data_IF_850254950439
#
_entry.id   IF_850254950439
#
_cell.length_a   1.000
_cell.length_b   1.000
_cell.length_c   1.000
_cell.angle_alpha   90.00
_cell.angle_beta   90.00
_cell.angle_gamma   90.00
#
_symmetry.space_group_name_H-M   'P 1'
#
loop_
_entity.id
_entity.type
_entity.pdbx_description
1 polymer ?
#
# COMPACT_ATOMS: atom_id res chain seq x y z
N UNK A 1 2.25 -7.21 -12.98
CA UNK A 1 3.08 -7.53 -12.30
C UNK A 1 2.03 -8.74 -11.28
N UNK A 2 2.86 -9.39 -10.91
CA UNK A 2 3.10 -10.89 -9.97
C UNK A 2 3.21 -10.85 -8.52
N UNK A 3 2.91 -11.36 -7.76
CA UNK A 3 2.92 -11.04 -5.90
C UNK A 3 2.90 -12.81 -5.59
N UNK A 4 3.63 -12.78 -4.76
CA UNK A 4 3.40 -13.94 -3.88
C UNK A 4 2.44 -13.88 -3.24
N UNK A 5 1.62 -14.72 -2.76
CA UNK A 5 0.66 -14.97 -1.46
C UNK A 5 1.66 -14.96 0.07
N UNK A 6 1.00 -13.62 1.00
CA UNK A 6 1.57 -13.48 2.36
C UNK A 6 0.86 -13.77 2.99
N UNK A 7 1.11 -14.34 4.15
CA UNK A 7 0.34 -14.39 5.85
C UNK A 7 0.04 -13.13 6.22
N UNK A 8 -1.42 -13.15 6.22
CA UNK A 8 -2.18 -11.68 6.77
C UNK A 8 -2.55 -10.65 5.43
N UNK A 9 -1.82 -11.13 4.12
CA UNK A 9 -2.62 -10.00 3.17
C UNK A 9 -3.90 -10.83 2.84
N UNK A 10 -5.35 -10.26 2.92
CA UNK A 10 -6.40 -10.81 2.41
C UNK A 10 -6.78 -10.18 1.11
N UNK A 11 -6.62 -10.18 0.05
CA UNK A 11 -7.29 -9.23 -1.36
C UNK A 11 -8.56 -9.98 -1.06
N UNK A 12 -9.23 -8.19 -2.13
CA UNK A 12 -10.86 -7.96 -2.26
C UNK A 12 -11.01 -7.98 -3.71
N UNK A 13 -12.02 -8.74 -3.94
CA UNK A 13 -12.68 -8.51 -5.49
C UNK A 13 -12.58 -7.15 -5.83
N UNK A 14 -11.91 -7.36 -7.25
CA UNK A 14 -11.79 -5.41 -7.98
C UNK A 14 -12.72 -5.61 -9.27
N UNK A 15 -13.72 -6.27 -9.10
CA UNK A 15 -14.90 -6.71 -10.18
C UNK A 15 -15.92 -5.30 -10.26
N UNK A 16 -16.03 -5.01 -9.17
CA UNK A 16 -17.02 -3.15 -9.13
C UNK A 16 -16.39 -2.54 -7.71
N UNK A 17 -16.71 -1.47 -8.05
CA UNK A 17 -16.38 -0.46 -6.61
C UNK A 17 -17.14 -0.68 -6.24
N UNK A 18 -18.42 -1.53 -6.28
CA UNK A 18 -19.29 -1.67 -4.86
C UNK A 18 -19.17 -3.03 -4.53
N UNK A 19 -18.55 -3.94 -5.08
CA UNK A 19 -18.16 -5.48 -4.58
C UNK A 19 -16.79 -5.09 -3.62
N UNK A 20 -16.11 -4.45 -4.40
CA UNK A 20 -14.80 -3.99 -3.32
C UNK A 20 -15.00 -3.30 -2.11
N UNK A 21 -15.86 -2.38 -2.43
CA UNK A 21 -16.26 -1.87 -1.08
C UNK A 21 -17.14 -2.70 -0.04
N UNK A 22 -18.15 -3.40 -0.28
CA UNK A 22 -18.45 -4.54 0.26
C UNK A 22 -17.98 -5.34 1.14
N UNK A 23 -16.67 -6.11 0.22
CA UNK A 23 -15.61 -7.06 1.00
C UNK A 23 -14.78 -6.33 1.43
N UNK A 24 -14.22 -5.14 1.50
CA UNK A 24 -13.21 -4.11 2.45
C UNK A 24 -14.23 -3.97 3.90
N UNK A 25 -15.28 -3.62 3.75
CA UNK A 25 -16.03 -3.41 4.90
C UNK A 25 -16.02 -4.84 5.32
N UNK A 26 -16.42 -5.20 5.28
CA UNK A 26 -16.66 -7.17 6.02
C UNK A 26 -15.41 -7.36 6.67
N UNK A 27 -14.24 -7.53 5.73
CA UNK A 27 -12.96 -7.74 6.35
C UNK A 27 -12.58 -6.83 7.53
N UNK A 28 -12.67 -5.82 7.54
CA UNK A 28 -12.00 -4.65 8.26
C UNK A 28 -12.95 -5.00 9.36
N UNK A 29 -14.83 -5.04 9.58
CA UNK A 29 -15.33 -5.28 10.53
C UNK A 29 -15.17 -6.57 11.42
N UNK A 30 -14.32 -7.70 10.38
CA UNK A 30 -14.03 -8.65 11.00
C UNK A 30 -12.91 -8.57 11.97
N UNK A 31 -12.34 -7.98 11.64
CA UNK A 31 -10.47 -8.24 12.23
C UNK A 31 -10.73 -6.63 13.25
N UNK A 32 -11.47 -5.69 13.25
CA UNK A 32 -11.72 -4.93 14.45
C UNK A 32 -13.15 -5.24 16.09
N UNK A 33 -13.29 -6.53 14.77
CA UNK A 33 -14.46 -6.68 16.09
C UNK A 33 -16.07 -6.21 16.16
N UNK A 34 -17.03 -7.00 16.38
CA UNK A 34 -18.69 -6.77 16.01
C UNK A 34 -19.03 -5.21 16.31
N UNK A 35 -18.44 -4.50 16.99
CA UNK A 35 -18.62 -3.34 17.12
C UNK A 35 -18.28 -2.19 16.32
N UNK A 36 -17.29 -2.89 15.63
CA UNK A 36 -16.64 -1.86 14.23
C UNK A 36 -18.33 -2.18 13.19
N UNK A 37 -18.81 -2.56 12.92
CA UNK A 37 -19.98 -2.72 12.33
C UNK A 37 -20.93 -1.79 12.52
N UNK A 38 -21.07 -1.40 13.57
CA UNK A 38 -21.80 0.17 14.10
C UNK A 38 -21.22 1.55 13.97
N UNK A 39 -19.54 1.06 13.27
CA UNK A 39 -18.93 2.57 12.59
C UNK A 39 -19.16 2.95 11.69
N UNK A 40 -19.80 4.36 11.27
CA UNK A 40 -20.23 4.26 9.92
C UNK A 40 -18.91 4.79 8.80
N UNK A 41 -18.03 5.20 9.69
CA UNK A 41 -16.41 5.43 9.43
C UNK A 41 -15.77 4.14 7.93
N UNK A 42 -16.05 3.19 8.85
CA UNK A 42 -15.68 1.84 8.11
C UNK A 42 -16.46 1.61 6.97
N UNK A 43 -17.64 2.00 6.98
CA UNK A 43 -18.34 1.69 5.45
C UNK A 43 -17.70 2.99 4.24
N UNK A 44 -17.68 4.40 4.97
CA UNK A 44 -17.41 5.47 4.00
C UNK A 44 -15.86 5.04 3.62
N UNK A 45 -14.86 4.74 4.42
CA UNK A 45 -13.73 4.55 3.77
C UNK A 45 -13.13 3.57 2.80
N UNK A 46 -14.10 2.67 3.20
CA UNK A 46 -14.33 1.34 2.37
C UNK A 46 -14.35 1.92 0.84
N UNK A 47 -15.96 2.53 1.00
CA UNK A 47 -16.27 2.84 -0.31
C UNK A 47 -14.91 4.02 -1.29
N UNK A 48 -14.92 4.89 -0.34
CA UNK A 48 -13.86 5.55 -0.86
C UNK A 48 -12.43 5.26 -1.16
N UNK A 49 -11.96 4.02 -0.75
CA UNK A 49 -11.06 3.19 -1.16
C UNK A 49 -11.25 2.49 -2.24
N UNK A 50 -12.37 1.68 -2.81
CA UNK A 50 -13.00 1.34 -4.06
C UNK A 50 -13.08 2.27 -4.91
N UNK A 51 -13.71 3.37 -4.99
CA UNK A 51 -13.34 4.45 -5.90
C UNK A 51 -12.53 4.47 -6.47
N UNK A 52 -11.80 4.69 -5.14
CA UNK A 52 -9.61 5.55 -6.04
C UNK A 52 -9.54 4.06 -6.48
N UNK A 53 -9.16 3.14 -5.94
CA UNK A 53 -9.02 2.05 -6.54
C UNK A 53 -9.71 1.79 -7.92
N UNK A 54 -10.85 1.36 -7.90
CA UNK A 54 -11.17 1.11 -9.80
C UNK A 54 -10.97 2.54 -10.26
N UNK A 55 -11.11 3.93 -10.24
CA UNK A 55 -10.23 5.36 -10.80
C UNK A 55 -8.98 5.47 -11.53
N UNK A 56 -7.98 4.64 -10.57
CA UNK A 56 -6.70 4.68 -10.81
C UNK A 56 -6.48 3.22 -11.51
N UNK A 57 -7.13 2.21 -11.68
CA UNK A 57 -6.77 0.86 -11.78
C UNK A 57 -5.81 0.16 -11.28
N UNK A 58 -6.08 0.12 -9.96
CA UNK A 58 -5.41 -0.86 -8.64
C UNK A 58 -5.31 -2.18 -9.21
N UNK A 59 -4.18 -2.89 -9.31
CA UNK A 59 -4.18 -4.03 -9.75
C UNK A 59 -4.38 -4.96 -7.88
N UNK A 60 -4.36 -4.65 -6.90
CA UNK A 60 -4.90 -4.90 -5.90
C UNK A 60 -5.45 -4.25 -5.15
N UNK A 61 -6.18 -4.55 -4.33
CA UNK A 61 -7.33 -4.08 -3.09
C UNK A 61 -7.18 -5.03 -1.82
N UNK A 62 -6.45 -5.01 -0.84
CA UNK A 62 -6.21 -5.94 0.62
C UNK A 62 -6.35 -5.42 1.60
N UNK A 63 -6.83 -6.14 2.52
CA UNK A 63 -6.83 -5.89 4.04
C UNK A 63 -5.71 -6.42 4.74
N UNK A 64 -4.61 -5.79 5.06
CA UNK A 64 -3.57 -6.74 6.27
C UNK A 64 -3.54 -6.21 7.63
N UNK A 65 -3.40 -7.88 8.07
CA UNK A 65 -3.86 -8.13 9.32
C UNK A 65 -2.43 -8.34 10.38
N UNK A 66 -2.08 -8.12 11.29
CA UNK A 66 -1.34 -8.89 12.29
C UNK A 66 -1.85 -9.06 13.32
N UNK A 67 -1.37 -10.47 14.57
CA UNK A 67 -2.01 -10.16 15.76
C UNK A 67 -1.60 -9.42 17.00
N UNK A 68 -0.60 -8.39 16.49
CA UNK A 68 -0.28 -7.68 17.58
C UNK A 68 -0.85 -5.84 16.86
N UNK A 69 -1.64 -5.65 15.86
CA UNK A 69 -2.01 -4.41 15.15
C UNK A 69 -3.22 -4.00 14.84
N UNK A 70 -3.53 -3.32 14.18
CA UNK A 70 -5.22 -2.59 13.86
C UNK A 70 -4.54 -2.97 12.33
N UNK A 71 -5.82 -3.76 11.89
CA UNK A 71 -5.90 -3.76 10.66
C UNK A 71 -5.77 -2.81 9.64
N UNK A 72 -5.09 -2.92 8.33
CA UNK A 72 -5.03 -2.08 7.58
C UNK A 72 -5.50 -2.16 6.11
N UNK A 73 -5.36 -1.01 5.55
CA UNK A 73 -5.60 -1.22 3.88
C UNK A 73 -4.29 -0.94 3.07
N UNK A 74 -4.22 -1.80 2.01
CA UNK A 74 -3.76 -2.06 1.25
C UNK A 74 -3.92 -1.79 -0.15
N UNK A 75 -3.19 -0.78 -1.06
CA UNK A 75 -4.03 -0.89 -2.37
C UNK A 75 -2.74 -0.58 -3.06
N UNK A 76 -2.55 -1.67 -4.39
CA UNK A 76 -1.21 -1.58 -5.26
C UNK A 76 -1.70 -1.45 -7.00
N UNK A 77 -1.06 -0.52 -7.11
CA UNK A 77 -1.57 -0.57 -8.73
C UNK A 77 0.12 -0.27 -9.74
N UNK A 78 0.32 -0.42 -11.04
CA UNK A 78 1.39 -0.48 -11.80
C UNK A 78 1.02 1.05 -12.60
N UNK A 79 2.19 2.06 -12.36
CA UNK A 79 2.44 2.86 -13.21
C UNK A 79 3.16 2.68 -14.27
N UNK A 80 3.29 3.43 -15.61
CA UNK A 80 3.93 3.07 -16.77
C UNK A 80 4.12 4.14 -17.34
N UNK A 81 5.41 4.37 -17.60
CA UNK A 81 6.12 6.05 -18.09
C UNK A 81 6.46 5.54 -19.40
N UNK A 82 6.57 7.11 -19.96
CA UNK A 82 6.48 6.68 -21.85
C UNK A 82 7.75 6.29 -22.11
N UNK A 83 8.74 6.43 -21.40
CA UNK A 83 10.03 5.74 -21.72
C UNK A 83 10.64 5.13 -20.39
N UNK A 84 11.83 4.41 -20.84
CA UNK A 84 12.48 3.56 -20.09
C UNK A 84 12.98 4.01 -18.43
N UNK A 85 12.44 3.89 -17.53
CA UNK A 85 13.78 4.32 -16.40
C UNK A 85 15.28 4.26 -16.69
N UNK A 86 15.91 5.15 -16.08
CA UNK A 86 17.58 5.29 -16.28
C UNK A 86 17.76 4.66 -14.83
N UNK A 87 19.01 4.16 -14.83
CA UNK A 87 19.55 3.76 -13.54
C UNK A 87 19.45 3.98 -12.05
N UNK A 88 19.21 5.59 -12.34
CA UNK A 88 19.51 6.34 -11.26
C UNK A 88 18.02 6.57 -11.09
N UNK A 89 17.04 5.78 -11.82
CA UNK A 89 15.09 6.20 -11.11
C UNK A 89 14.89 6.16 -9.45
N UNK A 90 15.33 5.59 -8.93
CA UNK A 90 15.33 4.96 -7.52
C UNK A 90 15.78 6.03 -7.01
N UNK A 91 17.14 6.60 -6.94
CA UNK A 91 18.05 7.97 -6.72
C UNK A 91 16.71 9.01 -6.62
N UNK A 92 16.40 8.87 -8.38
CA UNK A 92 15.91 10.32 -8.09
C UNK A 92 14.36 10.35 -7.72
N UNK A 93 13.46 9.20 -7.79
CA UNK A 93 12.30 9.16 -6.94
C UNK A 93 12.62 9.32 -5.77
N UNK A 94 13.44 9.42 -5.08
CA UNK A 94 13.77 9.33 -3.33
C UNK A 94 14.02 10.96 -3.35
N UNK A 95 15.00 11.14 -3.96
CA UNK A 95 15.15 12.90 -3.80
C UNK A 95 14.37 13.61 -3.93
N UNK A 96 13.18 13.20 -5.13
CA UNK A 96 11.97 14.07 -5.64
C UNK A 96 10.86 13.73 -3.90
N UNK A 97 10.76 12.52 -3.43
CA UNK A 97 10.12 12.11 -2.30
C UNK A 97 10.60 13.06 -1.09
N UNK A 98 12.03 12.84 -0.68
CA UNK A 98 12.62 14.02 -0.11
C UNK A 98 12.10 15.47 -0.27
N UNK A 99 12.40 16.33 -1.11
CA UNK A 99 12.43 17.14 -1.62
C UNK A 99 10.62 18.10 -1.56
N UNK A 100 9.92 16.73 -1.96
CA UNK A 100 8.51 17.10 -1.96
C UNK A 100 7.84 17.02 -0.68
N UNK A 101 8.98 16.47 0.67
CA UNK A 101 8.37 16.23 1.88
C UNK A 101 7.64 17.50 2.21
N UNK A 102 6.45 17.41 2.59
CA UNK A 102 5.63 17.92 3.50
C UNK A 102 6.22 17.75 4.97
N UNK A 103 5.22 18.47 5.54
CA UNK A 103 5.75 18.17 6.93
C UNK A 103 5.53 16.24 7.56
N UNK A 104 4.92 15.69 6.54
CA UNK A 104 3.98 14.51 7.14
C UNK A 104 4.92 13.49 6.39
N UNK A 105 6.39 13.34 5.61
CA UNK A 105 6.81 12.14 5.21
C UNK A 105 8.23 12.44 6.36
N UNK A 106 8.30 11.33 7.18
CA UNK A 106 8.92 11.10 8.36
C UNK A 106 10.49 10.53 7.79
N UNK A 107 10.65 10.10 7.04
CA UNK A 107 11.70 8.85 6.48
C UNK A 107 11.72 8.46 4.86
N UNK A 108 12.50 8.50 4.11
CA UNK A 108 12.89 7.71 2.99
C UNK A 108 13.55 7.14 2.88
N UNK A 109 13.26 5.92 2.45
CA UNK A 109 14.47 4.60 2.74
C UNK A 109 14.37 3.93 1.16
N UNK A 110 15.50 3.12 1.05
CA UNK A 110 15.63 2.63 -0.52
C UNK A 110 16.36 0.71 -0.03
N UNK A 111 15.65 -0.09 -0.75
CA UNK A 111 16.16 -1.61 -0.26
C UNK A 111 15.96 -1.97 -2.23
N UNK A 112 15.76 -3.21 -1.78
CA UNK A 112 15.82 -3.92 -2.82
C UNK A 112 14.64 -5.60 -2.80
N UNK A 113 14.03 -5.61 -3.60
CA UNK A 113 13.10 -7.09 -3.68
C UNK A 113 14.53 -7.98 -3.64
N UNK A 114 13.81 -9.18 -3.94
CA UNK A 114 14.66 -10.88 -3.70
C UNK A 114 14.89 -10.86 -5.32
N UNK A 115 14.37 -9.94 -6.10
CA UNK A 115 14.84 -10.45 -7.25
C UNK A 115 15.94 -9.02 -7.65
N UNK A 116 16.05 -8.18 -7.10
CA UNK A 116 17.37 -7.02 -6.73
C UNK A 116 16.35 -5.70 -7.85
N UNK A 117 15.27 -5.72 -7.79
CA UNK A 117 14.88 -4.59 -7.95
C UNK A 117 14.57 -3.32 -7.05
N UNK A 118 15.15 -1.96 -7.54
CA UNK A 118 15.01 -0.99 -6.29
C UNK A 118 13.79 -0.83 -6.12
N UNK A 119 13.99 -0.68 -4.24
CA UNK A 119 12.50 -0.06 -4.44
C UNK A 119 12.79 1.23 -3.27
N UNK A 120 11.87 1.81 -3.22
CA UNK A 120 11.89 3.30 -2.52
C UNK A 120 10.72 3.50 -1.75
N UNK A 121 10.86 3.31 -0.24
CA UNK A 121 10.35 3.50 0.82
C UNK A 121 9.85 5.03 1.21
N UNK A 122 8.40 5.41 1.70
CA UNK A 122 8.30 6.68 2.22
C UNK A 122 7.56 6.31 3.21
N UNK A 123 7.54 6.62 4.42
CA UNK A 123 6.93 6.35 5.68
C UNK A 123 6.54 8.27 6.16
N UNK A 124 5.25 8.27 6.19
CA UNK A 124 4.24 9.20 6.34
C UNK A 124 3.60 9.23 8.04
N UNK A 125 3.63 9.87 8.51
CA UNK A 125 3.32 9.59 10.02
C UNK A 125 2.91 11.04 10.13
N UNK A 126 1.42 11.66 10.16
CA UNK A 126 1.30 12.92 10.17
C UNK A 126 1.17 12.71 11.75
N UNK A 127 1.76 14.50 11.98
CA UNK A 127 1.65 14.63 13.79
C UNK A 127 0.93 15.20 14.45
N UNK A 128 -0.05 15.07 14.03
CA UNK A 128 -1.52 15.98 14.22
C UNK A 128 -2.70 14.62 14.08
N UNK A 129 -2.61 14.46 12.71
CA UNK A 129 -3.80 13.05 12.50
C UNK A 129 -3.69 11.94 13.31
N UNK A 130 -4.60 10.79 13.26
CA UNK A 130 -4.44 9.56 13.63
C UNK A 130 -3.68 8.81 12.48
N UNK A 131 -3.14 8.38 12.66
CA UNK A 131 -3.03 6.91 11.62
C UNK A 131 -1.34 7.42 10.77
N UNK A 132 -1.24 6.14 10.00
CA UNK A 132 0.35 6.03 9.34
C UNK A 132 0.12 5.49 8.05
N UNK A 133 0.85 6.03 7.25
CA UNK A 133 0.58 5.15 5.36
C UNK A 133 2.07 5.02 5.06
N UNK A 134 2.74 3.86 4.34
CA UNK A 134 3.90 3.78 4.18
C UNK A 134 3.51 3.82 2.10
N UNK A 135 4.72 4.29 1.55
CA UNK A 135 4.36 4.05 0.40
C UNK A 135 5.56 3.28 -0.06
N UNK A 136 5.45 2.25 -1.01
CA UNK A 136 6.52 1.45 -1.49
C UNK A 136 6.35 1.87 -2.77
N UNK A 137 7.40 1.80 -3.76
CA UNK A 137 7.58 2.08 -4.82
C UNK A 137 8.96 1.18 -5.43
N UNK A 138 8.37 0.33 -6.04
CA UNK A 138 9.32 -0.91 -7.01
C UNK A 138 9.49 -0.36 -8.31
N UNK A 139 10.92 -0.14 -8.65
CA UNK A 139 11.16 0.48 -10.12
C UNK A 139 11.35 -1.16 -10.96
N UNK A 140 10.68 -1.45 -12.11
CA UNK A 140 11.43 -1.65 -13.00
C UNK A 140 12.45 -1.62 -13.58
N UNK A 141 13.80 -2.93 -13.25
CA UNK A 141 15.40 -2.29 -14.05
C UNK A 141 15.59 -2.18 -15.48
N UNK A 142 15.52 -1.04 -16.01
CA UNK A 142 15.37 -0.92 -17.31
C UNK A 142 14.60 -0.85 -18.64
N UNK A 143 12.96 -1.18 -17.21
CA UNK A 143 11.68 -1.17 -18.02
C UNK A 143 11.09 0.18 -18.01
N UNK A 144 9.87 0.02 -18.24
CA UNK A 144 8.60 1.38 -17.88
C UNK A 144 7.98 1.18 -16.63
N UNK A 145 7.56 0.08 -16.30
CA UNK A 145 6.64 0.06 -14.90
C UNK A 145 7.50 0.41 -13.34
N UNK A 146 6.33 0.81 -12.71
CA UNK A 146 6.62 1.06 -11.39
C UNK A 146 5.49 0.55 -10.58
N UNK A 147 5.49 -0.41 -9.82
CA UNK A 147 4.83 -0.90 -8.52
C UNK A 147 4.69 -0.13 -7.85
N UNK A 148 3.26 0.87 -7.27
CA UNK A 148 3.22 1.65 -6.14
C UNK A 148 2.46 0.65 -5.40
N UNK A 149 2.70 0.91 -4.05
CA UNK A 149 1.70 0.24 -2.92
C UNK A 149 2.01 0.85 -1.86
N UNK A 150 0.53 1.69 -1.35
CA UNK A 150 0.03 2.36 -0.33
C UNK A 150 -0.56 1.53 0.63
N UNK A 151 0.09 1.04 1.57
CA UNK A 151 -0.45 0.72 3.08
C UNK A 151 -1.18 2.01 4.27
N UNK A 152 -2.05 1.95 4.05
CA UNK A 152 -3.53 2.73 5.40
C UNK A 152 -3.49 2.02 6.49
N UNK A 153 -2.63 2.77 7.39
CA UNK A 153 -3.45 2.32 8.83
C UNK A 153 -4.07 3.60 9.59
N UNK A 154 -5.43 3.63 9.84
CA UNK A 154 -6.14 4.52 10.29
C UNK A 154 -5.97 4.72 12.35
N UNK A 155 -5.08 3.80 12.72
CA UNK A 155 -4.66 3.95 14.24
C UNK A 155 -3.66 4.23 14.25
N UNK A 156 -2.15 3.45 13.68
CA UNK A 156 -1.01 3.60 13.63
C UNK A 156 -0.27 2.10 14.22
N UNK A 157 -1.43 1.83 15.42
CA UNK A 157 -1.04 0.88 16.51
C UNK A 157 -0.46 -0.92 15.55
N UNK A 158 0.72 -1.13 16.12
CA UNK A 158 1.50 -2.33 15.16
C UNK A 158 1.69 -2.43 14.24
N UNK A 159 2.62 -0.67 14.06
CA UNK A 159 2.77 -0.23 12.39
C UNK A 159 3.90 -0.87 12.10
N UNK A 160 5.17 -0.80 12.81
CA UNK A 160 6.52 -1.36 12.10
C UNK A 160 5.97 -2.97 11.99
N UNK A 161 4.78 -3.76 12.35
CA UNK A 161 4.54 -4.95 12.17
C UNK A 161 3.89 -4.88 10.81
N UNK A 162 2.56 -3.71 10.47
CA UNK A 162 2.09 -4.20 9.27
C UNK A 162 2.80 -3.87 8.04
N UNK A 163 4.04 -2.97 8.14
CA UNK A 163 4.78 -2.38 7.31
C UNK A 163 6.11 -3.29 7.03
N UNK A 164 6.22 -4.31 7.78
CA UNK A 164 7.14 -5.70 8.10
C UNK A 164 6.28 -6.61 6.58
N UNK A 165 4.78 -6.45 7.14
CA UNK A 165 4.14 -7.42 6.17
C UNK A 165 4.00 -7.07 4.94
N UNK A 166 3.61 -5.83 5.08
CA UNK A 166 4.39 -4.92 3.74
C UNK A 166 5.53 -5.38 3.14
N UNK A 167 6.66 -5.17 3.16
CA UNK A 167 8.02 -5.83 2.75
C UNK A 167 8.34 -6.83 2.89
N UNK A 168 7.31 -7.89 2.87
CA UNK A 168 7.66 -9.25 2.31
C UNK A 168 6.69 -9.32 1.27
N UNK A 169 5.52 -8.85 1.10
CA UNK A 169 4.82 -8.49 -0.41
C UNK A 169 5.52 -7.83 -1.10
N UNK A 170 6.07 -6.57 -0.58
CA UNK A 170 6.70 -5.71 -1.92
C UNK A 170 8.08 -6.59 -2.04
N UNK A 171 8.48 -7.25 -1.72
CA UNK A 171 9.83 -8.43 -1.65
C UNK A 171 10.00 -8.99 -2.66
N UNK A 172 8.57 -9.70 -2.98
CA UNK A 172 7.93 -10.53 -4.20
C UNK A 172 7.42 -10.41 -5.14
N UNK A 173 7.69 -8.65 -5.44
CA UNK A 173 7.36 -8.31 -6.80
C UNK A 173 8.31 -8.99 -7.95
N UNK A 174 7.30 -9.73 -9.24
CA UNK A 174 7.82 -9.51 -10.24
C UNK A 174 7.34 -8.77 -11.23
N UNK A 175 8.23 -8.30 -12.44
CA UNK A 175 7.04 -7.68 -13.20
C UNK A 175 7.31 -8.55 -14.95
N UNK A 176 7.80 -9.70 -14.81
CA UNK A 176 8.02 -10.75 -15.69
C UNK A 176 6.13 -11.35 -16.16
#
# INVERSE_FOLDING_TARGET
>A
MRLASVAGVTPVSLASPERTADELAALMVRARGPEAAHDPGVRQSAEEAAELAHAHGAGLVAVVEHAAADPAVLVALVVVSDAPHGPDAAAELRRYLEGAAGPDIQDVTESCTEQGYPVVIADRIPAVEAGCQLQAVVVEPGGRRMAVFTLHSTTGRGWLELAGVLGRLVSSVAFG
#
